data_IF_335345890367
#
_entry.id   IF_335345890367
#
_cell.length_a   1.000
_cell.length_b   1.000
_cell.length_c   1.000
_cell.angle_alpha   90.00
_cell.angle_beta   90.00
_cell.angle_gamma   90.00
#
_symmetry.space_group_name_H-M   'P 1'
#
loop_
_entity.id
_entity.type
_entity.pdbx_description
1 polymer ?
#
# COMPACT_ATOMS: atom_id res chain seq x y z
N UNK A 1 1.93 2.12 -2.80
CA UNK A 1 0.89 2.04 -3.67
C UNK A 1 0.93 2.98 -4.78
N UNK A 2 2.11 3.65 -5.31
CA UNK A 2 2.54 4.40 -6.42
C UNK A 2 1.99 4.05 -7.62
N UNK A 3 1.71 2.95 -7.94
CA UNK A 3 1.35 1.88 -8.88
C UNK A 3 -0.26 2.17 -9.21
N UNK A 4 -0.34 1.79 -7.94
CA UNK A 4 -2.32 1.54 -7.66
C UNK A 4 -2.91 3.23 -7.88
N UNK A 5 -2.16 3.86 -7.25
CA UNK A 5 -2.77 5.46 -7.12
C UNK A 5 -2.20 6.00 -8.80
N UNK A 6 -1.41 5.92 -9.48
CA UNK A 6 -0.83 6.12 -11.02
C UNK A 6 -2.15 5.62 -11.33
N UNK A 7 -2.54 4.72 -11.90
CA UNK A 7 -3.57 3.68 -12.24
C UNK A 7 -4.74 4.00 -12.00
N UNK A 8 -5.16 4.43 -11.03
CA UNK A 8 -6.92 4.98 -10.59
C UNK A 8 -6.91 6.30 -10.69
N UNK A 9 -5.85 7.52 -11.23
CA UNK A 9 -5.70 8.85 -11.56
C UNK A 9 -6.19 8.75 -12.61
N UNK A 10 -4.88 7.81 -13.42
CA UNK A 10 -5.23 7.64 -15.44
C UNK A 10 -6.80 7.00 -15.59
N UNK A 11 -7.40 5.89 -15.17
CA UNK A 11 -8.61 6.30 -14.75
C UNK A 11 -10.18 7.27 -15.05
N UNK A 12 -9.64 8.28 -13.84
CA UNK A 12 -10.51 9.09 -13.34
C UNK A 12 -10.20 9.94 -14.70
N UNK A 13 -8.90 9.98 -15.14
CA UNK A 13 -8.80 10.99 -16.32
C UNK A 13 -9.38 10.24 -17.72
N UNK A 14 -9.77 9.63 -17.71
CA UNK A 14 -10.75 9.08 -18.82
C UNK A 14 -9.85 7.60 -19.40
N UNK A 15 -8.84 7.88 -18.96
CA UNK A 15 -7.53 6.95 -19.82
C UNK A 15 -7.82 4.66 -19.42
N UNK A 16 -7.69 4.33 -20.58
CA UNK A 16 -7.82 2.93 -20.24
C UNK A 16 -6.49 2.29 -19.55
N UNK A 17 -6.54 1.55 -19.14
CA UNK A 17 -5.53 0.53 -18.29
C UNK A 17 -5.29 -1.09 -19.27
N UNK A 18 -4.32 -0.98 -19.77
CA UNK A 18 -4.25 -2.66 -20.34
C UNK A 18 -3.24 -3.11 -20.02
N UNK A 19 -3.34 -4.89 -20.07
CA UNK A 19 -2.40 -5.67 -19.38
C UNK A 19 -1.73 -6.10 -20.72
N UNK A 20 -0.56 -6.05 -20.74
CA UNK A 20 0.11 -6.67 -22.05
C UNK A 20 1.15 -7.75 -21.73
N UNK A 21 0.08 -9.19 -22.18
CA UNK A 21 0.81 -10.45 -21.64
C UNK A 21 2.71 -10.26 -22.43
N UNK A 22 2.63 -9.78 -23.33
CA UNK A 22 3.77 -9.91 -24.02
C UNK A 22 4.89 -9.07 -23.94
N UNK A 23 4.38 -8.10 -22.70
CA UNK A 23 5.61 -7.03 -22.14
C UNK A 23 6.31 -7.84 -21.05
N UNK A 24 7.36 -8.09 -20.76
CA UNK A 24 8.34 -8.79 -19.79
C UNK A 24 9.14 -7.78 -19.37
N UNK A 25 9.63 -8.01 -17.81
CA UNK A 25 10.17 -7.34 -17.33
C UNK A 25 11.22 -8.08 -16.35
N UNK A 26 12.19 -8.41 -15.73
CA UNK A 26 12.58 -8.98 -14.92
C UNK A 26 12.56 -7.52 -13.48
N UNK A 27 11.62 -8.32 -12.37
CA UNK A 27 11.59 -7.47 -11.37
C UNK A 27 12.75 -7.97 -9.89
N UNK A 28 13.89 -7.18 -9.77
CA UNK A 28 14.28 -7.43 -8.69
C UNK A 28 14.00 -7.16 -7.73
N UNK A 29 13.15 -8.11 -6.14
CA UNK A 29 12.90 -7.43 -5.77
C UNK A 29 13.41 -7.03 -3.96
N UNK A 30 13.41 -6.44 -3.49
CA UNK A 30 14.08 -5.77 -2.14
C UNK A 30 15.49 -4.94 -2.18
N UNK A 31 15.63 -4.84 -3.52
CA UNK A 31 17.31 -4.01 -3.59
C UNK A 31 16.62 -2.83 -3.29
N UNK A 32 15.62 -2.53 -3.53
CA UNK A 32 15.14 -0.53 -2.91
C UNK A 32 15.35 -0.80 -1.42
N UNK A 33 15.94 -1.54 -1.12
CA UNK A 33 16.53 -0.99 0.56
C UNK A 33 15.52 -1.85 1.46
N UNK A 34 14.21 -2.39 1.40
CA UNK A 34 13.62 -3.18 1.60
C UNK A 34 13.87 -4.58 2.73
N UNK A 35 14.91 -5.46 1.75
CA UNK A 35 15.62 -6.20 3.24
C UNK A 35 16.49 -5.56 4.04
N UNK A 36 17.03 -4.42 3.51
CA UNK A 36 18.26 -3.89 4.53
C UNK A 36 17.32 -3.14 6.00
N UNK A 37 16.59 -2.85 5.52
CA UNK A 37 15.41 -1.79 7.08
C UNK A 37 14.64 -2.77 6.52
N UNK A 38 13.89 -3.55 7.25
CA UNK A 38 12.40 -4.17 7.23
C UNK A 38 11.48 -3.87 7.82
N UNK A 39 11.43 -3.42 9.29
CA UNK A 39 10.81 -2.70 9.99
C UNK A 39 10.31 -1.77 9.35
N UNK A 40 11.04 -0.42 8.61
CA UNK A 40 11.06 0.75 8.01
C UNK A 40 10.57 0.39 6.98
N UNK A 41 10.83 -0.85 6.08
CA UNK A 41 10.03 -1.62 4.76
C UNK A 41 8.16 -1.41 5.26
N UNK A 42 8.16 -2.51 6.63
CA UNK A 42 6.46 -2.69 7.13
C UNK A 42 6.01 -1.47 7.10
N UNK A 43 6.35 -0.34 8.05
CA UNK A 43 5.70 1.05 7.96
C UNK A 43 5.38 1.33 7.03
N UNK A 44 6.18 2.10 5.91
CA UNK A 44 6.36 2.53 4.76
C UNK A 44 4.86 2.09 3.99
N UNK A 45 4.96 0.38 3.87
CA UNK A 45 4.10 -0.43 3.41
C UNK A 45 2.73 0.47 4.07
N UNK A 46 2.37 0.17 4.93
CA UNK A 46 0.85 0.44 5.99
C UNK A 46 0.79 2.13 5.77
N UNK A 47 1.90 2.38 5.94
CA UNK A 47 1.53 4.51 5.48
C UNK A 47 1.39 4.37 4.16
N UNK A 48 1.81 4.25 3.25
CA UNK A 48 1.04 3.83 1.91
C UNK A 48 -0.01 3.92 1.75
N UNK A 49 -0.89 2.29 2.11
CA UNK A 49 -1.73 1.86 2.13
C UNK A 49 -2.83 3.08 2.90
N UNK A 50 -2.74 3.58 3.76
CA UNK A 50 -3.37 4.93 4.61
C UNK A 50 -4.05 5.81 3.72
N UNK A 51 -2.51 6.31 3.19
CA UNK A 51 -2.29 7.72 2.34
C UNK A 51 -3.27 7.49 1.09
N UNK A 52 -2.84 6.60 0.65
CA UNK A 52 -3.81 5.68 -0.59
C UNK A 52 -5.48 5.79 0.21
N UNK A 53 -5.85 5.14 0.60
CA UNK A 53 -7.39 5.17 1.14
C UNK A 53 -7.48 6.70 1.44
N UNK A 54 -6.94 7.41 2.85
CA UNK A 54 -7.21 8.31 2.51
C UNK A 54 -7.40 10.09 1.45
N UNK A 55 -6.56 9.86 0.59
CA UNK A 55 -6.51 10.33 -0.86
C UNK A 55 -7.52 9.97 -1.67
N UNK A 56 -8.12 8.53 -1.68
CA UNK A 56 -9.15 8.44 -2.50
C UNK A 56 -10.72 7.83 -2.35
N UNK A 57 -10.58 7.24 -1.07
CA UNK A 57 -12.26 6.39 -0.89
C UNK A 57 -12.64 7.18 0.90
N UNK A 58 -11.91 7.99 1.18
CA UNK A 58 -11.99 8.30 2.56
C UNK A 58 -13.65 9.41 2.54
N UNK A 59 -13.65 9.90 1.70
CA UNK A 59 -14.86 10.86 1.24
C UNK A 59 -15.93 9.82 0.95
N UNK A 60 -15.82 8.99 -0.08
CA UNK A 60 -17.09 7.86 0.26
C UNK A 60 -17.75 7.33 0.97
N UNK A 61 -17.15 6.90 2.14
CA UNK A 61 -17.36 6.45 3.22
C UNK A 61 -17.68 7.25 4.42
N UNK A 62 -18.73 6.54 5.57
CA UNK A 62 -18.87 7.31 6.60
C UNK A 62 -17.51 7.35 7.77
N UNK A 63 -17.63 8.75 8.71
CA UNK A 63 -17.04 8.94 9.94
C UNK A 63 -16.70 7.65 10.21
N UNK A 64 -17.79 7.12 10.51
CA UNK A 64 -17.23 5.62 11.41
C UNK A 64 -16.66 4.55 10.83
N UNK A 65 -16.40 4.28 9.52
CA UNK A 65 -15.93 3.08 8.57
C UNK A 65 -15.00 4.26 8.51
N UNK A 66 -14.47 5.18 8.42
CA UNK A 66 -13.00 5.76 8.46
C UNK A 66 -12.20 5.61 9.99
N UNK A 67 -12.67 5.81 10.54
CA UNK A 67 -12.22 5.67 12.23
C UNK A 67 -11.63 3.96 12.57
N UNK A 68 -13.30 3.07 12.15
CA UNK A 68 -12.63 1.60 11.94
C UNK A 68 -11.43 1.28 10.85
N UNK A 69 -11.43 1.57 9.94
CA UNK A 69 -10.44 1.62 8.91
C UNK A 69 -9.13 1.93 9.64
N UNK A 70 -8.60 2.89 10.44
CA UNK A 70 -7.91 3.41 11.09
C UNK A 70 -7.28 2.62 12.24
N UNK A 71 -8.33 1.78 13.16
CA UNK A 71 -8.14 1.33 14.08
C UNK A 71 -7.63 -0.30 13.78
N UNK A 72 -8.03 -0.66 12.67
CA UNK A 72 -7.47 -2.19 12.07
C UNK A 72 -6.59 -2.01 11.27
N UNK A 73 -5.94 -0.98 10.53
CA UNK A 73 -4.83 -0.41 9.74
C UNK A 73 -3.63 -0.34 10.75
N UNK A 74 -3.57 0.13 12.20
CA UNK A 74 -3.11 0.29 13.53
C UNK A 74 -2.84 -0.92 14.27
N UNK A 75 -3.75 -1.77 14.15
CA UNK A 75 -3.23 -3.03 15.01
C UNK A 75 -2.79 -4.08 13.50
N UNK A 76 -2.69 -4.17 12.17
CA UNK A 76 -2.31 -4.52 11.11
C UNK A 76 -0.98 -4.22 11.42
N UNK A 77 -0.16 -3.21 11.56
CA UNK A 77 0.79 -2.03 11.67
C UNK A 77 1.71 -3.42 13.08
N UNK A 78 1.26 -3.22 13.86
CA UNK A 78 1.66 -3.50 15.47
C UNK A 78 1.86 -4.88 15.37
N UNK A 79 0.94 -5.84 14.78
CA UNK A 79 1.03 -7.06 14.61
C UNK A 79 2.47 -7.73 13.46
N UNK A 80 2.21 -7.25 12.53
CA UNK A 80 3.26 -7.18 11.76
C UNK A 80 4.56 -7.13 11.83
N UNK A 81 4.50 -5.83 13.09
CA UNK A 81 6.12 -5.61 13.30
C UNK A 81 6.50 -6.18 14.10
N UNK A 82 5.26 -6.86 15.53
CA UNK A 82 5.70 -8.25 16.74
C UNK A 82 6.03 -9.50 15.63
N UNK A 83 5.31 -9.76 14.98
CA UNK A 83 5.80 -11.11 14.07
C UNK A 83 6.98 -10.99 13.52
N UNK A 84 7.39 -9.39 13.02
CA UNK A 84 9.02 -9.36 12.58
C UNK A 84 9.49 -9.18 13.49
N UNK A 85 9.54 -8.94 14.93
CA UNK A 85 10.77 -9.13 15.95
C UNK A 85 10.50 -10.62 16.75
N UNK A 86 9.34 -11.22 16.58
CA UNK A 86 9.44 -12.49 17.30
C UNK A 86 10.25 -13.97 16.19
N UNK A 87 10.22 -13.54 14.74
CA UNK A 87 10.94 -14.19 13.79
C UNK A 87 12.60 -13.72 13.24
N UNK A 88 12.88 -13.09 14.26
CA UNK A 88 14.73 -13.02 14.48
C UNK A 88 15.32 -13.14 15.15
#
# INVERSE_FOLDING_TARGET
QEDSDYCLRAKYAGWSIFYNPQARIVHVGGVGGSNSVPMKAIFEWHRSYFRYYFKHFSKSHSIFFNFFYIIVMGLKLIFSETLYILKK
#
